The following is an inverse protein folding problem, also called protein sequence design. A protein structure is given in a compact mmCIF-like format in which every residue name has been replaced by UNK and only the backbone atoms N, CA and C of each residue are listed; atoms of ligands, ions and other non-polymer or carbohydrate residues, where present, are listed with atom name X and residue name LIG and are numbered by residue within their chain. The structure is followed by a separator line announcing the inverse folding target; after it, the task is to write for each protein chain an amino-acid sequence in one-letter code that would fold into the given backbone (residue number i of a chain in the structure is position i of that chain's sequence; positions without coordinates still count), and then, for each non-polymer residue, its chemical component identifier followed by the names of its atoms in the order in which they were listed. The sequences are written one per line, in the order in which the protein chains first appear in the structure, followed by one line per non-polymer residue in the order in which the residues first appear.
data_IF_710859789050
#
_entry.id   IF_710859789050
#
_cell.length_a   1.000
_cell.length_b   1.000
_cell.length_c   1.000
_cell.angle_alpha   90.00
_cell.angle_beta   90.00
_cell.angle_gamma   90.00
#
_symmetry.space_group_name_H-M   'P 1'
#
loop_
_entity.id
_entity.type
_entity.pdbx_description
1 polymer ?
#
# COMPACT_ATOMS: atom_id res chain seq x y z
N UNK A 1 -7.73 -23.06 24.63
CA UNK A 1 -8.14 -21.98 23.12
C UNK A 1 -6.49 -21.03 23.76
N UNK A 2 -5.35 -21.90 22.74
CA UNK A 2 -4.12 -21.31 22.32
C UNK A 2 -4.30 -19.82 21.77
N UNK A 3 -3.92 -18.58 22.50
CA UNK A 3 -3.18 -17.27 22.12
C UNK A 3 -2.40 -17.51 21.45
N UNK A 4 -2.45 -17.71 20.08
CA UNK A 4 -1.96 -17.57 18.86
C UNK A 4 -1.36 -16.22 18.99
N UNK A 5 0.05 -15.48 19.62
CA UNK A 5 0.37 -14.05 19.31
C UNK A 5 0.11 -14.16 17.71
N UNK A 6 -0.01 -13.14 17.31
CA UNK A 6 0.20 -12.56 16.27
C UNK A 6 1.95 -11.52 16.29
N UNK A 7 2.80 -12.21 15.94
CA UNK A 7 3.94 -11.37 15.86
C UNK A 7 4.06 -10.43 15.00
N UNK A 8 2.80 -10.59 13.66
CA UNK A 8 3.18 -9.32 12.97
C UNK A 8 2.50 -7.62 13.70
N UNK A 9 1.15 -7.99 14.46
CA UNK A 9 1.06 -7.02 15.43
C UNK A 9 2.07 -5.84 16.63
N UNK A 10 2.38 -6.99 17.02
CA UNK A 10 3.50 -6.40 17.80
C UNK A 10 5.09 -5.80 16.97
N UNK A 11 5.44 -5.79 15.67
CA UNK A 11 6.26 -5.19 15.19
C UNK A 11 5.90 -4.25 14.77
N UNK A 12 4.44 -3.60 14.37
CA UNK A 12 3.84 -2.65 14.29
C UNK A 12 3.45 -1.78 15.27
N UNK A 13 3.98 -2.63 16.41
CA UNK A 13 3.24 -1.20 17.28
C UNK A 13 4.19 -0.59 18.01
N UNK A 14 4.00 0.63 18.15
CA UNK A 14 5.16 1.82 18.30
C UNK A 14 6.22 1.77 19.63
N UNK A 15 6.81 1.59 19.91
CA UNK A 15 7.48 1.29 21.54
C UNK A 15 8.15 2.71 21.81
N UNK A 16 8.39 3.21 22.79
CA UNK A 16 9.04 4.35 23.48
C UNK A 16 10.40 4.62 22.91
N UNK A 17 11.50 3.77 22.20
CA UNK A 17 12.58 3.36 22.05
C UNK A 17 12.62 3.27 20.90
N UNK A 18 11.42 3.36 20.10
CA UNK A 18 11.12 3.74 18.45
C UNK A 18 11.00 5.19 18.43
N UNK A 19 10.39 5.83 19.47
CA UNK A 19 10.38 7.18 19.46
C UNK A 19 12.12 8.23 19.66
N UNK A 20 12.61 7.83 20.97
CA UNK A 20 13.53 8.20 21.03
C UNK A 20 14.67 8.21 19.91
N UNK A 21 14.13 7.14 19.71
CA UNK A 21 15.50 6.57 18.20
C UNK A 21 15.35 7.18 16.65
N UNK A 22 14.33 7.32 16.52
CA UNK A 22 13.57 8.56 15.60
C UNK A 22 14.08 10.27 16.00
N UNK A 23 13.29 10.65 17.47
CA UNK A 23 14.14 11.87 17.59
C UNK A 23 15.82 11.91 17.93
N UNK A 24 15.96 11.31 18.41
CA UNK A 24 17.75 11.52 18.22
C UNK A 24 18.37 11.56 16.50
N UNK A 25 17.70 10.33 15.56
CA UNK A 25 17.91 10.90 13.93
C UNK A 25 17.74 12.15 13.74
N UNK A 26 16.43 12.92 13.29
CA UNK A 26 16.12 14.17 13.64
C UNK A 26 16.98 15.36 14.01
N UNK A 27 17.48 14.71 15.55
CA UNK A 27 18.22 15.80 16.29
C UNK A 27 20.02 15.82 15.65
N UNK A 28 20.20 14.52 15.10
CA UNK A 28 21.44 14.72 13.95
C UNK A 28 21.41 15.09 12.74
N UNK A 29 20.00 15.12 12.07
CA UNK A 29 19.87 15.81 11.11
C UNK A 29 19.62 17.06 10.64
N UNK A 30 19.36 17.93 11.93
CA UNK A 30 19.25 19.20 12.11
C UNK A 30 20.62 19.86 12.61
N UNK A 31 21.43 19.13 13.20
CA UNK A 31 22.92 19.44 13.91
C UNK A 31 23.59 19.96 12.52
N UNK A 32 23.46 18.64 11.54
CA UNK A 32 24.44 18.64 10.68
C UNK A 32 24.16 19.97 9.51
N UNK A 33 22.70 19.49 9.71
CA UNK A 33 22.39 21.52 8.64
C UNK A 33 22.46 22.73 9.40
N UNK A 34 22.55 22.97 10.65
CA UNK A 34 23.54 24.04 11.06
C UNK A 34 24.99 24.13 11.10
N UNK A 35 25.25 23.10 10.84
CA UNK A 35 27.15 22.71 10.02
C UNK A 35 27.28 23.26 8.75
N UNK A 36 26.13 23.10 8.16
CA UNK A 36 26.29 23.47 6.47
C UNK A 36 26.55 22.02 5.56
N UNK A 37 26.43 21.17 5.87
CA UNK A 37 26.55 19.96 5.41
C UNK A 37 25.50 19.13 4.53
N UNK A 38 24.12 19.71 5.29
CA UNK A 38 23.39 19.15 4.10
C UNK A 38 21.96 20.07 4.24
N UNK A 39 21.24 19.67 3.22
CA UNK A 39 20.02 21.30 2.75
C UNK A 39 18.80 20.47 3.00
N UNK A 40 17.73 21.37 3.56
CA UNK A 40 16.46 21.42 4.15
C UNK A 40 16.19 20.01 2.59
N UNK A 41 16.06 19.71 1.36
CA UNK A 41 15.73 18.92 0.77
C UNK A 41 16.28 17.61 1.11
N UNK A 42 17.92 17.59 1.56
CA UNK A 42 18.35 16.37 1.72
C UNK A 42 17.49 15.82 2.95
N UNK A 43 16.98 16.00 4.09
CA UNK A 43 16.11 15.45 5.21
C UNK A 43 15.14 14.83 4.75
N UNK A 44 13.99 14.86 3.45
CA UNK A 44 13.58 14.50 3.34
C UNK A 44 13.64 12.80 2.60
N UNK A 45 14.65 12.79 1.65
CA UNK A 45 15.50 11.89 1.17
C UNK A 45 16.03 10.91 2.76
N UNK A 46 16.75 11.34 3.26
CA UNK A 46 17.38 10.93 4.67
C UNK A 46 16.48 9.96 5.20
N UNK A 47 15.02 10.91 5.85
CA UNK A 47 14.23 10.01 6.70
C UNK A 47 13.30 8.80 5.70
N UNK A 48 13.21 9.07 4.49
CA UNK A 48 13.21 7.88 3.71
C UNK A 48 13.30 6.44 3.54
N UNK A 49 15.11 7.18 3.52
CA UNK A 49 16.36 6.18 3.94
C UNK A 49 15.92 5.42 5.18
N UNK A 50 15.75 6.30 6.12
CA UNK A 50 15.52 5.98 7.70
C UNK A 50 14.90 4.88 7.97
N UNK A 51 13.59 5.10 7.23
CA UNK A 51 12.21 4.44 7.57
C UNK A 51 12.37 2.85 6.51
N UNK A 52 13.25 2.80 5.33
CA UNK A 52 13.74 1.90 4.96
C UNK A 52 14.39 0.75 5.62
N UNK A 53 15.61 1.27 5.88
CA UNK A 53 16.81 0.85 6.84
C UNK A 53 16.44 0.04 8.29
N UNK A 54 15.56 1.00 8.67
CA UNK A 54 14.93 -0.08 10.11
C UNK A 54 13.34 -0.71 9.35
N UNK A 55 13.08 -0.62 8.24
CA UNK A 55 11.50 -1.51 8.08
C UNK A 55 10.38 -1.04 9.19
N UNK A 56 10.76 0.54 9.14
CA UNK A 56 9.47 1.08 9.67
C UNK A 56 8.86 1.40 8.24
N UNK A 57 7.08 0.37 8.67
CA UNK A 57 6.11 1.37 7.92
C UNK A 57 5.51 2.55 7.36
N UNK A 58 4.71 3.26 6.80
CA UNK A 58 4.75 3.99 6.77
C UNK A 58 3.77 4.64 8.29
N UNK A 59 2.93 3.53 8.04
CA UNK A 59 1.83 3.82 9.30
C UNK A 59 2.52 3.77 10.89
N UNK A 60 3.37 3.14 10.69
CA UNK A 60 4.43 3.13 12.23
C UNK A 60 5.46 4.49 12.28
N UNK A 61 5.69 5.18 11.10
CA UNK A 61 6.48 6.51 11.17
C UNK A 61 5.32 7.55 11.67
N UNK A 62 4.05 6.87 11.20
CA UNK A 62 2.83 8.38 11.08
C UNK A 62 2.83 8.29 13.18
N UNK A 63 2.54 6.91 13.62
CA UNK A 63 2.87 7.20 15.03
C UNK A 63 3.64 7.72 15.89
N UNK A 64 5.20 7.05 14.90
CA UNK A 64 5.80 7.72 15.84
C UNK A 64 6.36 9.33 15.59
N UNK A 65 5.83 10.12 14.32
CA UNK A 65 5.65 11.10 14.79
C UNK A 65 4.76 11.38 15.35
N UNK A 66 3.55 11.32 15.29
CA UNK A 66 2.31 11.68 16.05
C UNK A 66 2.71 11.58 17.67
N UNK A 67 3.42 11.07 17.89
CA UNK A 67 3.69 10.74 19.56
C UNK A 67 5.06 11.53 20.10
N UNK A 68 6.00 11.53 18.52
CA UNK A 68 7.12 12.59 18.83
C UNK A 68 6.33 13.78 19.35
N UNK A 69 5.24 14.63 18.50
CA UNK A 69 4.59 15.58 18.04
C UNK A 69 4.17 16.00 20.01
N UNK A 70 3.02 15.04 20.30
CA UNK A 70 2.83 15.02 21.48
C UNK A 70 3.30 15.15 22.71
N UNK A 71 4.66 14.71 22.45
CA UNK A 71 6.05 14.67 23.91
C UNK A 71 6.52 16.02 23.55
N UNK A 72 6.52 17.04 22.55
CA UNK A 72 6.23 18.17 22.55
C UNK A 72 5.21 19.09 22.53
N UNK A 73 4.43 18.90 22.92
CA UNK A 73 3.08 19.40 23.62
C UNK A 73 2.29 20.59 22.19
N UNK A 74 2.68 19.68 20.80
CA UNK A 74 2.40 20.00 19.93
C UNK A 74 1.47 19.11 19.00
N UNK A 75 0.13 19.71 18.97
CA UNK A 75 -1.01 18.61 18.75
C UNK A 75 -0.45 18.65 16.66
N UNK A 76 -1.03 17.36 16.11
CA UNK A 76 -1.41 17.57 14.67
C UNK A 76 -2.19 18.08 13.85
N UNK A 77 -3.52 18.51 15.01
CA UNK A 77 -4.24 19.64 14.11
C UNK A 77 -3.41 21.35 14.42
N UNK A 78 -2.78 21.19 15.77
CA UNK A 78 -2.22 22.40 15.28
C UNK A 78 -1.32 23.26 14.81
N UNK A 79 -0.83 21.88 14.01
CA UNK A 79 0.95 21.58 13.07
C UNK A 79 -0.54 22.27 11.78
N UNK A 80 -1.45 21.40 11.29
CA UNK A 80 -2.41 21.38 10.05
C UNK A 80 -2.31 22.69 9.89
N UNK A 81 -2.94 23.74 10.86
CA UNK A 81 -3.96 24.77 11.16
C UNK A 81 -2.94 26.21 11.06
N UNK A 82 -1.78 25.95 12.01
CA UNK A 82 -0.30 26.86 11.45
C UNK A 82 0.48 26.64 10.04
N UNK A 83 0.24 25.81 9.64
CA UNK A 83 0.85 25.28 8.14
C UNK A 83 0.16 25.33 7.16
N UNK A 84 -1.30 26.09 7.25
CA UNK A 84 -2.29 25.82 6.63
C UNK A 84 -2.08 24.35 5.33
N UNK A 85 -2.22 23.13 5.96
CA UNK A 85 -1.96 22.24 5.17
C UNK A 85 -3.42 21.75 4.59
N UNK A 86 -3.98 21.67 5.27
CA UNK A 86 -5.57 21.40 4.89
C UNK A 86 -5.92 22.27 3.16
N UNK A 87 -4.98 23.14 2.65
CA UNK A 87 -5.14 23.68 1.77
C UNK A 87 -3.93 23.21 0.99
N UNK A 88 -3.13 22.54 0.93
CA UNK A 88 -2.23 22.03 0.23
C UNK A 88 -2.84 20.19 -0.58
N UNK A 89 -3.24 20.64 -2.46
CA UNK A 89 -3.33 19.18 -2.64
C UNK A 89 -2.85 18.28 -2.31
N UNK A 90 -1.64 18.21 -2.17
CA UNK A 90 -0.97 16.65 -2.23
C UNK A 90 -0.89 16.40 -0.67
N UNK A 91 -1.05 17.33 0.47
CA UNK A 91 -1.36 16.42 1.68
C UNK A 91 -2.95 16.40 2.20
N UNK A 92 -4.05 17.20 1.08
CA UNK A 92 -5.00 16.34 1.03
C UNK A 92 -5.15 15.26 0.72
N UNK A 93 -4.30 14.93 -0.75
CA UNK A 93 -4.73 13.28 -1.30
C UNK A 93 -3.97 12.10 -0.14
N UNK A 94 -2.95 13.06 0.44
CA UNK A 94 -1.85 12.13 1.27
C UNK A 94 -2.91 11.69 2.30
N UNK A 95 -3.83 12.22 3.28
CA UNK A 95 -4.58 12.50 4.26
C UNK A 95 -5.72 11.41 4.14
N UNK A 96 -6.23 11.69 2.71
CA UNK A 96 -7.44 10.74 2.58
C UNK A 96 -6.72 9.47 2.48
N UNK A 97 -5.48 9.05 1.76
CA UNK A 97 -5.06 7.89 1.34
C UNK A 97 -4.65 7.69 2.84
N UNK A 98 -4.03 7.72 3.48
CA UNK A 98 -3.77 7.51 4.88
C UNK A 98 -5.12 7.37 5.61
N UNK A 99 -6.65 7.89 5.89
CA UNK A 99 -7.42 7.51 6.32
C UNK A 99 -8.26 6.49 5.64
N UNK A 100 -8.23 6.09 4.93
CA UNK A 100 -8.86 5.18 3.98
C UNK A 100 -7.65 3.71 4.28
N UNK A 101 -6.39 3.87 4.20
CA UNK A 101 -5.95 3.11 4.57
C UNK A 101 -6.28 2.43 6.10
N UNK A 102 -5.82 3.25 7.06
CA UNK A 102 -6.16 3.17 8.29
C UNK A 102 -7.58 2.56 8.85
N UNK A 103 -8.94 3.13 8.16
CA UNK A 103 -9.88 2.43 8.59
C UNK A 103 -10.51 1.18 8.41
N UNK A 104 -9.66 0.63 6.74
CA UNK A 104 -9.44 -0.62 6.57
C UNK A 104 -8.63 -1.75 6.94
N UNK A 105 -7.47 -1.28 7.99
CA UNK A 105 -6.34 -1.53 8.16
C UNK A 105 -6.56 -2.93 7.99
N UNK A 106 -5.63 -4.24 7.87
CA UNK A 106 -6.10 -5.81 8.16
C UNK A 106 -6.55 -6.01 7.43
N UNK A 107 -7.60 -5.34 6.46
CA UNK A 107 -9.09 -6.22 5.64
C UNK A 107 -8.37 -6.08 4.02
N UNK A 108 -7.88 -4.72 3.79
CA UNK A 108 -7.15 -4.21 2.86
C UNK A 108 -6.07 -5.32 2.03
N UNK A 109 -6.11 -6.21 0.86
CA UNK A 109 -4.96 -7.33 0.53
C UNK A 109 -4.28 -6.14 -0.54
N UNK A 110 -3.22 -6.05 -0.89
CA UNK A 110 -2.81 -5.66 -1.99
C UNK A 110 -3.07 -6.72 -3.40
N UNK A 111 -3.79 -6.40 -4.07
CA UNK A 111 -3.67 -6.97 -5.33
C UNK A 111 -2.41 -6.55 -6.59
N UNK A 112 -1.45 -7.15 -6.50
CA UNK A 112 -0.40 -7.11 -7.49
C UNK A 112 -0.33 -8.18 -8.56
N UNK A 113 -0.95 -7.65 -9.58
CA UNK A 113 -1.39 -8.46 -10.49
C UNK A 113 -1.50 -7.96 -11.87
N UNK A 114 -1.67 -8.51 -13.18
CA UNK A 114 -1.71 -8.14 -14.39
C UNK A 114 -3.14 -8.51 -14.60
N UNK A 115 -3.50 -7.12 -15.41
CA UNK A 115 -5.02 -7.13 -16.13
C UNK A 115 -5.08 -7.45 -17.80
N UNK A 116 -5.55 -8.44 -17.81
CA UNK A 116 -5.87 -8.36 -19.76
C UNK A 116 -7.26 -8.63 -20.22
N UNK A 117 -7.45 -7.74 -20.90
CA UNK A 117 -8.98 -7.81 -22.27
C UNK A 117 -9.05 -8.91 -22.92
N UNK A 118 -9.57 -9.23 -23.34
CA UNK A 118 -9.54 -10.29 -24.66
C UNK A 118 -11.42 -9.73 -24.89
N UNK A 119 -11.19 -9.19 -25.68
CA UNK A 119 -12.86 -8.51 -27.20
C UNK A 119 -12.84 -9.30 -28.10
N UNK A 120 -13.30 -10.48 -28.37
CA UNK A 120 -13.41 -11.10 -29.84
C UNK A 120 -15.20 -11.43 -29.96
N UNK A 121 -15.09 -12.25 -31.01
CA UNK A 121 -16.75 -12.89 -31.42
C UNK A 121 -17.37 -13.88 -30.63
N UNK A 122 -16.42 -14.23 -29.58
CA UNK A 122 -16.84 -15.58 -28.54
C UNK A 122 -16.46 -14.61 -27.20
N UNK A 123 -15.95 -13.80 -26.66
CA UNK A 123 -15.95 -13.51 -26.01
C UNK A 123 -15.79 -11.73 -25.96
N UNK A 124 -16.05 -11.07 -24.40
CA UNK A 124 -15.37 -10.10 -24.09
C UNK A 124 -15.46 -10.19 -22.60
N UNK A 125 -13.95 -10.23 -22.19
CA UNK A 125 -14.06 -11.16 -21.13
C UNK A 125 -12.64 -10.28 -20.43
N UNK A 126 -12.39 -9.78 -19.30
CA UNK A 126 -11.78 -8.86 -18.56
C UNK A 126 -10.61 -10.26 -17.34
N UNK A 127 -9.71 -10.36 -17.63
CA UNK A 127 -8.76 -11.28 -16.97
C UNK A 127 -8.37 -10.61 -15.52
N UNK A 128 -8.30 -11.36 -14.70
CA UNK A 128 -6.91 -10.62 -13.50
C UNK A 128 -6.60 -11.74 -12.80
N UNK A 129 -4.82 -11.32 -12.82
CA UNK A 129 -4.08 -12.54 -12.51
C UNK A 129 -3.91 -12.25 -10.85
N UNK A 130 -3.06 -13.25 -9.89
CA UNK A 130 -2.84 -13.31 -8.67
C UNK A 130 -2.49 -14.45 -8.02
N UNK A 131 -0.63 -14.37 -8.67
CA UNK A 131 -0.27 -15.97 -8.70
C UNK A 131 -0.76 -17.20 -9.36
N UNK A 132 -1.42 -17.68 -8.79
CA UNK A 132 -1.76 -19.10 -8.99
C UNK A 132 -3.35 -18.87 -9.54
N UNK A 133 -4.02 -17.62 -8.72
CA UNK A 133 -5.55 -17.59 -9.17
C UNK A 133 -5.93 -16.66 -10.20
N UNK A 134 -6.77 -17.02 -11.33
CA UNK A 134 -7.10 -16.35 -12.61
C UNK A 134 -8.45 -16.24 -11.98
N UNK A 135 -8.88 -14.56 -12.34
CA UNK A 135 -10.24 -14.17 -12.30
C UNK A 135 -10.72 -13.92 -13.39
N UNK A 136 -11.54 -14.22 -14.62
CA UNK A 136 -12.26 -14.11 -15.47
C UNK A 136 -13.49 -13.83 -15.38
N UNK A 137 -13.60 -12.00 -15.49
CA UNK A 137 -14.92 -11.78 -15.49
C UNK A 137 -15.39 -10.76 -16.42
N UNK A 138 -16.74 -11.13 -16.66
CA UNK A 138 -17.78 -10.45 -18.16
C UNK A 138 -19.02 -10.64 -17.84
N UNK A 139 -19.72 -9.64 -18.33
CA UNK A 139 -20.97 -9.09 -18.59
C UNK A 139 -21.68 -10.03 -18.98
N UNK A 140 -21.20 -10.94 -19.71
CA UNK A 140 -22.11 -11.88 -20.41
C UNK A 140 -21.09 -13.41 -19.94
N UNK A 141 -21.95 -14.42 -20.69
CA UNK A 141 -21.51 -15.86 -20.11
C UNK A 141 -19.97 -15.89 -21.10
N UNK A 142 -19.11 -16.49 -20.19
CA UNK A 142 -17.65 -17.12 -20.84
C UNK A 142 -17.69 -17.77 -21.49
N UNK A 143 -16.71 -18.22 -22.60
CA UNK A 143 -17.07 -19.34 -23.56
C UNK A 143 -15.68 -19.73 -23.55
N UNK A 144 -15.20 -21.21 -23.32
CA UNK A 144 -14.18 -21.79 -22.49
C UNK A 144 -13.46 -22.14 -23.47
N UNK A 145 -14.86 -22.67 -24.65
CA UNK A 145 -14.41 -22.59 -26.07
C UNK A 145 -12.95 -22.30 -26.83
N UNK A 146 -13.28 -21.09 -26.33
CA UNK A 146 -12.49 -19.39 -27.50
C UNK A 146 -10.69 -20.35 -27.35
N UNK A 147 -10.40 -19.78 -28.10
CA UNK A 147 -9.06 -20.15 -28.33
C UNK A 147 -7.81 -18.98 -28.01
N UNK A 148 -8.68 -17.68 -28.02
CA UNK A 148 -7.46 -16.52 -27.43
C UNK A 148 -7.52 -17.24 -26.05
N UNK A 149 -8.13 -17.17 -25.61
CA UNK A 149 -8.53 -17.23 -23.58
C UNK A 149 -7.76 -18.70 -23.10
N UNK A 150 -7.73 -19.57 -23.98
CA UNK A 150 -7.14 -21.05 -23.92
C UNK A 150 -5.42 -20.80 -23.78
N UNK A 151 -4.98 -20.03 -25.28
CA UNK A 151 -3.59 -19.76 -25.53
C UNK A 151 -3.21 -19.27 -24.09
N UNK A 152 -4.25 -17.56 -23.99
CA UNK A 152 -3.52 -16.94 -22.70
C UNK A 152 -3.29 -17.90 -22.01
N UNK A 153 -4.08 -18.64 -21.02
CA UNK A 153 -4.16 -18.98 -19.84
C UNK A 153 -3.15 -20.53 -20.05
N UNK A 154 -3.12 -21.10 -20.87
CA UNK A 154 -1.78 -21.94 -21.19
C UNK A 154 -0.14 -20.94 -21.06
N UNK A 155 -0.53 -19.95 -21.95
CA UNK A 155 1.11 -18.96 -21.82
C UNK A 155 1.27 -19.03 -20.42
N UNK A 156 0.44 -18.43 -19.69
CA UNK A 156 0.58 -17.72 -18.13
C UNK A 156 0.41 -19.48 -17.43
N UNK A 157 -0.10 -20.26 -17.69
CA UNK A 157 0.56 -21.47 -16.71
C UNK A 157 1.60 -21.81 -17.26
N UNK A 158 2.55 -21.62 -18.23
CA UNK A 158 3.78 -21.88 -18.58
C UNK A 158 4.49 -21.01 -17.86
N UNK A 159 4.61 -20.05 -17.89
CA UNK A 159 5.21 -18.83 -16.82
C UNK A 159 5.19 -19.28 -14.97
N UNK A 160 4.48 -19.39 -14.95
CA UNK A 160 4.44 -20.39 -13.18
C UNK A 160 4.83 -21.61 -13.52
N UNK A 161 5.93 -22.33 -14.17
CA UNK A 161 6.00 -23.87 -14.13
C UNK A 161 5.11 -24.83 -14.39
N UNK A 162 3.98 -24.91 -14.96
CA UNK A 162 2.94 -25.36 -15.07
C UNK A 162 2.41 -25.79 -14.07
N UNK A 163 2.32 -25.04 -12.79
CA UNK A 163 1.54 -24.70 -11.75
C UNK A 163 -0.30 -24.93 -12.05
N UNK A 164 -0.79 -25.76 -11.15
CA UNK A 164 -2.42 -25.93 -11.70
C UNK A 164 -2.76 -24.53 -11.58
N UNK A 165 -3.30 -23.78 -12.20
CA UNK A 165 -4.37 -22.35 -12.09
C UNK A 165 -5.49 -22.75 -11.58
N UNK A 166 -5.89 -21.48 -10.78
CA UNK A 166 -7.31 -21.98 -9.87
C UNK A 166 -7.92 -21.13 -10.62
N UNK A 167 -8.58 -21.20 -11.75
CA UNK A 167 -9.90 -20.38 -12.23
C UNK A 167 -10.94 -20.09 -11.73
N UNK A 168 -11.38 -19.00 -11.21
CA UNK A 168 -12.30 -18.34 -10.91
C UNK A 168 -13.47 -17.54 -12.29
N UNK A 169 -14.72 -17.64 -12.00
CA UNK A 169 -15.52 -17.01 -13.26
C UNK A 169 -16.36 -15.83 -12.63
N UNK A 170 -16.88 -15.23 -12.94
CA UNK A 170 -17.64 -13.81 -12.49
C UNK A 170 -18.80 -13.48 -13.72
N UNK A 171 -19.63 -14.06 -13.87
CA UNK A 171 -20.15 -13.80 -15.25
C UNK A 171 -21.44 -12.93 -14.72
N UNK A 172 -22.24 -12.11 -15.73
CA UNK A 172 -23.42 -11.12 -15.37
C UNK A 172 -23.44 -10.37 -14.18
N UNK A 173 -21.97 -9.84 -14.72
CA UNK A 173 -21.85 -8.71 -13.40
C UNK A 173 -22.73 -7.58 -14.32
N UNK A 174 -22.92 -6.30 -13.83
CA UNK A 174 -23.39 -5.04 -13.44
C UNK A 174 -22.37 -3.81 -13.39
N UNK A 175 -22.04 -2.79 -14.50
CA UNK A 175 -21.18 -1.81 -13.52
C UNK A 175 -21.60 -0.43 -13.36
N UNK A 176 -21.68 0.29 -12.76
CA UNK A 176 -22.09 1.77 -12.22
C UNK A 176 -21.21 2.61 -11.61
N UNK A 177 -21.10 3.51 -12.32
CA UNK A 177 -20.10 5.03 -11.74
C UNK A 177 -20.83 4.95 -10.28
N UNK A 178 -19.75 5.90 -9.26
CA UNK A 178 -20.04 5.82 -7.95
C UNK A 178 -19.87 7.37 -7.38
#
# INVERSE_FOLDING_TARGET
MSDVIDFNELKNKVRDKDIDDFENYIFTLYSKMGQGTETIASINRAVMEYMQKNNISMEKFMEIQNKLMERYGVSMADVESQYNLTNNPEYEKYRKQLGFTEKYKGKIKDFKGFSYEIRNDRNQVSIYLDGTTVILTSATRVDLSDNELNEFLVSYKKLLEDQKLKIKISEQYTEYDY
#
